data_IF_388764326434
#
_entry.id   IF_388764326434
#
_cell.length_a   1.000
_cell.length_b   1.000
_cell.length_c   1.000
_cell.angle_alpha   90.00
_cell.angle_beta   90.00
_cell.angle_gamma   90.00
#
_symmetry.space_group_name_H-M   'P 1'
#
loop_
_entity.id
_entity.type
_entity.pdbx_description
1 polymer ?
#
# COMPACT_ATOMS: atom_id res chain seq x y z
N UNK A 1 8.54 -13.53 -64.03
CA UNK A 1 7.48 -14.69 -64.09
C UNK A 1 7.80 -16.40 -63.01
N UNK A 2 6.56 -16.18 -62.67
CA UNK A 2 5.49 -16.90 -62.66
C UNK A 2 6.00 -18.08 -62.47
N UNK A 3 5.66 -19.09 -61.28
CA UNK A 3 4.08 -19.15 -60.70
C UNK A 3 3.88 -20.09 -61.29
N UNK A 4 3.53 -21.31 -60.47
CA UNK A 4 3.04 -22.28 -60.34
C UNK A 4 2.13 -23.04 -58.41
N UNK A 5 0.96 -22.81 -58.51
CA UNK A 5 0.36 -23.37 -57.27
C UNK A 5 -0.48 -24.77 -57.43
N UNK A 6 -0.92 -24.91 -56.50
CA UNK A 6 -2.16 -25.90 -56.15
C UNK A 6 -1.67 -27.21 -56.04
N UNK A 7 -1.91 -27.75 -54.52
CA UNK A 7 -2.98 -27.96 -53.65
C UNK A 7 -4.12 -29.10 -54.34
N UNK A 8 -4.06 -29.90 -53.38
CA UNK A 8 -5.12 -30.87 -52.43
C UNK A 8 -4.97 -32.24 -52.03
N UNK A 9 -5.61 -31.88 -50.71
CA UNK A 9 -5.60 -32.97 -49.87
C UNK A 9 -6.45 -34.52 -50.35
N UNK A 10 -6.24 -35.56 -49.36
CA UNK A 10 -7.33 -36.86 -48.57
C UNK A 10 -6.92 -37.43 -48.15
N UNK A 11 -6.60 -37.58 -46.81
CA UNK A 11 -7.44 -38.28 -45.72
C UNK A 11 -7.02 -39.66 -45.54
N UNK A 12 -6.53 -39.98 -44.08
CA UNK A 12 -7.33 -40.91 -42.84
C UNK A 12 -6.48 -42.28 -42.80
N UNK A 13 -6.97 -42.60 -41.68
CA UNK A 13 -6.39 -44.02 -40.95
C UNK A 13 -5.04 -44.11 -40.44
N UNK A 14 -4.12 -44.41 -39.60
CA UNK A 14 -4.68 -44.86 -38.24
C UNK A 14 -4.14 -45.26 -36.89
N UNK A 15 -5.08 -45.02 -35.73
CA UNK A 15 -4.35 -45.01 -34.11
C UNK A 15 -4.08 -45.86 -34.22
N UNK A 16 -2.75 -45.60 -33.24
CA UNK A 16 -2.04 -46.69 -32.02
C UNK A 16 -1.81 -45.63 -30.93
N UNK A 17 -2.54 -45.32 -29.94
CA UNK A 17 -1.87 -44.92 -28.36
C UNK A 17 -1.93 -45.91 -27.20
N UNK A 18 -0.37 -46.12 -26.85
CA UNK A 18 -0.48 -46.92 -25.83
C UNK A 18 0.41 -46.18 -24.64
N UNK A 19 0.05 -45.96 -23.36
CA UNK A 19 0.47 -45.96 -22.26
C UNK A 19 0.33 -44.28 -21.96
N UNK A 20 -0.91 -44.06 -20.73
CA UNK A 20 -1.19 -43.99 -19.47
C UNK A 20 0.06 -43.19 -18.50
N UNK A 21 -0.49 -42.30 -17.99
CA UNK A 21 -0.18 -41.83 -16.51
C UNK A 21 -1.84 -41.07 -16.49
N UNK A 22 -3.04 -41.46 -16.20
CA UNK A 22 -3.39 -40.64 -15.15
C UNK A 22 -2.79 -39.99 -13.82
N UNK A 23 -2.58 -38.42 -13.69
CA UNK A 23 -2.63 -37.70 -12.72
C UNK A 23 -3.78 -37.76 -11.97
N UNK A 24 -3.79 -38.01 -11.04
CA UNK A 24 -5.29 -37.86 -10.05
C UNK A 24 -4.99 -36.44 -9.36
N UNK A 25 -4.98 -35.31 -9.51
CA UNK A 25 -4.93 -34.20 -9.04
C UNK A 25 -6.12 -33.97 -7.76
N UNK A 26 -5.76 -34.28 -7.05
CA UNK A 26 -6.58 -33.95 -5.24
C UNK A 26 -6.86 -32.69 -5.40
N UNK A 27 -7.79 -31.83 -4.88
CA UNK A 27 -8.18 -30.80 -5.27
C UNK A 27 -7.54 -30.07 -3.75
N UNK A 28 -6.56 -29.09 -3.91
CA UNK A 28 -6.16 -27.79 -3.24
C UNK A 28 -6.79 -27.14 -3.21
N UNK A 29 -8.15 -26.83 -2.50
CA UNK A 29 -9.17 -25.58 -2.19
C UNK A 29 -7.68 -24.33 -2.04
N UNK A 30 -8.05 -23.61 -3.06
CA UNK A 30 -7.45 -22.20 -3.59
C UNK A 30 -7.92 -21.23 -2.84
N UNK A 31 -7.45 -20.86 -1.20
CA UNK A 31 -7.47 -19.73 -1.22
C UNK A 31 -7.22 -18.63 -1.56
N UNK A 32 -8.46 -17.61 -2.43
CA UNK A 32 -7.97 -17.32 -2.97
C UNK A 32 -7.43 -15.70 -2.22
N UNK A 33 -5.74 -15.45 -1.99
CA UNK A 33 -4.92 -14.35 -1.59
C UNK A 33 -5.79 -13.29 -2.76
N UNK A 34 -6.73 -12.67 -2.57
CA UNK A 34 -7.27 -11.32 -3.29
C UNK A 34 -6.15 -10.47 -3.71
N UNK A 35 -5.33 -10.48 -4.59
CA UNK A 35 -5.06 -9.42 -5.24
C UNK A 35 -5.59 -8.05 -5.44
N UNK A 36 -4.56 -7.24 -5.13
CA UNK A 36 -5.89 -5.48 -5.36
C UNK A 36 -6.17 -5.42 -6.38
N UNK A 37 -7.67 -5.71 -6.41
CA UNK A 37 -8.01 -5.08 -7.87
C UNK A 37 -7.77 -3.82 -8.50
N UNK A 38 -7.02 -3.51 -9.38
CA UNK A 38 -6.06 -2.27 -9.36
C UNK A 38 -7.22 -1.35 -10.35
N UNK A 39 -8.41 -1.76 -10.76
CA UNK A 39 -9.39 -0.84 -11.23
C UNK A 39 -10.95 -1.64 -10.91
N UNK A 40 -11.04 -1.58 -9.19
CA UNK A 40 -12.61 -1.70 -8.79
C UNK A 40 -13.22 -0.07 -7.87
N UNK A 41 -13.80 0.09 -7.79
CA UNK A 41 -14.63 1.31 -7.35
C UNK A 41 -14.10 0.74 -6.04
N UNK A 42 -14.38 1.78 -4.93
CA UNK A 42 -14.47 1.71 -3.29
C UNK A 42 -15.13 0.27 -3.13
N UNK A 43 -14.15 -0.15 -2.20
CA UNK A 43 -14.38 -1.88 -1.28
C UNK A 43 -15.98 -1.47 -0.88
N UNK A 44 -16.44 -2.55 -0.98
CA UNK A 44 -17.65 -2.67 -0.57
C UNK A 44 -17.91 -3.44 1.06
N UNK A 45 -18.37 -2.92 2.30
CA UNK A 45 -17.34 -3.54 3.29
C UNK A 45 -19.38 -2.96 4.45
N UNK A 46 -18.96 -4.15 4.89
CA UNK A 46 -20.83 -4.46 5.66
C UNK A 46 -20.42 -4.37 7.22
N UNK A 47 -19.12 -4.25 7.64
CA UNK A 47 -19.01 -3.26 9.08
C UNK A 47 -19.54 -2.47 9.56
N UNK A 48 -19.93 -2.38 10.91
CA UNK A 48 -20.30 -1.15 11.38
C UNK A 48 -19.82 0.28 11.12
N UNK A 49 -20.87 1.24 11.07
CA UNK A 49 -20.46 2.37 10.65
C UNK A 49 -20.22 3.36 12.04
N UNK A 50 -18.57 3.81 12.48
CA UNK A 50 -18.19 4.72 13.78
C UNK A 50 -18.99 6.12 12.82
N UNK A 51 -19.03 7.18 13.83
CA UNK A 51 -19.16 8.53 13.54
C UNK A 51 -18.34 8.76 14.42
N UNK A 52 -17.21 9.33 13.50
CA UNK A 52 -16.02 10.03 13.52
C UNK A 52 -15.90 11.63 13.86
N UNK A 53 -16.79 12.05 13.28
CA UNK A 53 -17.47 13.55 12.99
C UNK A 53 -18.66 13.97 12.25
N UNK A 54 -19.34 14.76 12.14
CA UNK A 54 -20.44 14.99 11.88
C UNK A 54 -20.54 14.68 10.01
N UNK A 55 -19.19 14.98 9.51
CA UNK A 55 -19.13 14.77 8.18
C UNK A 55 -17.92 13.78 8.13
N UNK A 56 -17.41 13.09 9.12
CA UNK A 56 -16.60 11.66 8.42
C UNK A 56 -17.23 10.69 9.67
N UNK A 57 -17.25 9.26 8.39
CA UNK A 57 -17.78 7.86 9.32
C UNK A 57 -16.69 7.20 8.98
N UNK A 58 -16.69 5.73 9.57
CA UNK A 58 -15.47 4.79 9.24
C UNK A 58 -16.43 3.50 8.97
N UNK A 59 -15.64 2.88 8.37
CA UNK A 59 -15.92 1.23 8.16
C UNK A 59 -14.88 0.75 8.48
N UNK A 60 -14.26 -0.54 9.54
CA UNK A 60 -13.03 -0.99 9.26
C UNK A 60 -13.14 -2.22 8.48
N UNK A 61 -12.36 -2.49 7.67
CA UNK A 61 -12.10 -3.35 6.94
C UNK A 61 -10.89 -4.76 7.31
N UNK A 62 -9.93 -4.23 8.19
CA UNK A 62 -8.87 -4.80 8.89
C UNK A 62 -8.27 -3.55 9.83
N UNK A 63 -9.03 -4.72 10.96
CA UNK A 63 -8.19 -4.56 12.19
C UNK A 63 -6.83 -3.93 12.74
N UNK A 64 -6.26 -3.66 13.34
CA UNK A 64 -4.73 -3.03 13.42
C UNK A 64 -4.88 -3.53 14.77
N UNK A 65 -3.63 -2.89 15.34
CA UNK A 65 -2.67 -3.51 16.88
C UNK A 65 -2.11 -1.78 17.31
N UNK A 66 -2.28 -2.19 18.58
CA UNK A 66 -1.30 -1.38 19.11
C UNK A 66 -2.39 0.12 19.78
N UNK A 67 -1.80 0.96 20.23
CA UNK A 67 -2.67 2.46 20.13
C UNK A 67 -2.95 3.90 19.50
N UNK A 68 -3.87 4.36 18.94
CA UNK A 68 -3.93 5.01 18.08
C UNK A 68 -2.94 6.27 18.12
N UNK A 69 -2.89 6.84 17.39
CA UNK A 69 -1.54 8.02 17.24
C UNK A 69 -2.52 9.42 18.39
N UNK A 70 -1.50 10.24 18.85
CA UNK A 70 -1.77 10.90 19.59
C UNK A 70 -1.52 12.70 18.79
N UNK A 71 -2.04 13.56 19.02
CA UNK A 71 -1.95 14.85 18.35
C UNK A 71 -0.60 14.80 18.01
N UNK A 72 -0.69 15.83 16.86
CA UNK A 72 0.52 15.87 16.18
C UNK A 72 1.76 14.65 16.05
N UNK A 73 1.54 13.67 16.04
CA UNK A 73 2.15 11.91 15.75
C UNK A 73 2.38 12.50 13.93
N UNK A 74 3.19 11.82 13.51
CA UNK A 74 3.37 11.78 11.68
C UNK A 74 3.12 10.22 11.93
N UNK A 75 1.89 10.43 10.91
CA UNK A 75 1.52 8.84 10.24
C UNK A 75 1.70 8.48 9.16
N UNK A 76 2.06 7.69 8.94
CA UNK A 76 2.67 7.00 7.60
C UNK A 76 1.57 6.22 7.16
N UNK A 77 0.41 6.31 5.24
CA UNK A 77 -0.84 5.51 5.08
C UNK A 77 -0.48 5.71 3.66
N UNK A 78 -1.20 4.47 3.33
CA UNK A 78 -1.28 3.80 2.11
C UNK A 78 -3.10 4.34 2.15
N UNK A 79 -3.31 4.50 0.72
CA UNK A 79 -4.64 5.49 0.88
C UNK A 79 -4.94 5.61 -1.18
N UNK A 80 -6.44 4.90 -0.90
CA UNK A 80 -7.06 5.48 -2.47
C UNK A 80 -8.21 6.68 -2.36
N UNK A 81 -8.12 7.57 -2.87
CA UNK A 81 -9.37 8.51 -3.20
C UNK A 81 -10.40 8.06 -4.02
N UNK A 82 -11.79 8.16 -4.16
CA UNK A 82 -12.73 8.51 -4.94
C UNK A 82 -13.12 9.31 -5.00
N UNK A 83 -13.66 10.29 -5.73
CA UNK A 83 -15.08 11.41 -5.68
C UNK A 83 -16.46 10.61 -5.46
N UNK A 84 -16.97 10.57 -4.72
CA UNK A 84 -18.34 9.76 -4.47
C UNK A 84 -19.38 9.99 -5.93
N UNK A 85 -19.21 11.10 -6.14
CA UNK A 85 -20.83 11.74 -7.01
C UNK A 85 -20.81 10.65 -8.22
N UNK A 86 -19.04 10.92 -8.59
CA UNK A 86 -18.53 10.11 -10.32
C UNK A 86 -18.02 8.78 -9.92
N UNK A 87 -17.39 8.56 -8.90
CA UNK A 87 -16.68 7.10 -8.40
C UNK A 87 -15.37 6.93 -9.22
N UNK A 88 -14.95 8.61 -9.40
CA UNK A 88 -14.01 8.37 -10.32
C UNK A 88 -12.53 8.18 -9.04
N UNK A 89 -11.58 7.11 -9.23
CA UNK A 89 -10.64 7.60 -8.86
C UNK A 89 -9.68 8.28 -8.92
N UNK A 90 -9.14 9.28 -8.21
CA UNK A 90 -8.23 10.33 -8.07
C UNK A 90 -6.83 10.57 -7.56
N UNK A 91 -6.88 9.27 -6.73
CA UNK A 91 -5.44 9.22 -5.78
C UNK A 91 -5.31 7.72 -5.70
N UNK A 92 -4.36 7.30 -5.64
CA UNK A 92 -3.65 5.74 -5.48
C UNK A 92 -2.03 5.97 -4.88
N UNK A 93 -1.91 5.92 -3.52
CA UNK A 93 -0.36 5.67 -3.36
C UNK A 93 -0.56 4.46 -2.97
N UNK A 94 -0.71 3.04 -3.43
CA UNK A 94 -0.32 1.77 -3.77
C UNK A 94 0.12 1.94 -5.06
N UNK A 95 -0.29 2.46 -5.91
CA UNK A 95 0.18 2.52 -7.20
C UNK A 95 1.36 3.54 -7.86
N UNK A 96 1.75 4.21 -6.75
CA UNK A 96 2.41 5.05 -6.45
C UNK A 96 3.82 4.46 -5.57
N UNK A 97 3.68 3.72 -4.98
CA UNK A 97 4.81 3.13 -3.97
C UNK A 97 5.12 4.05 -3.11
N UNK A 98 4.40 4.98 -2.84
CA UNK A 98 4.77 6.26 -2.18
C UNK A 98 3.69 6.44 -1.16
N UNK A 99 3.79 5.98 0.10
CA UNK A 99 2.90 6.73 1.14
C UNK A 99 3.04 7.90 1.31
N UNK A 100 1.63 8.35 1.79
CA UNK A 100 1.77 9.72 2.39
C UNK A 100 2.03 9.98 3.94
N UNK A 101 2.89 10.76 4.15
CA UNK A 101 3.28 11.27 5.45
C UNK A 101 1.94 12.35 6.20
N UNK A 102 1.44 12.30 6.81
CA UNK A 102 0.39 12.92 7.88
C UNK A 102 0.76 13.27 9.15
N UNK A 103 0.79 14.68 9.49
CA UNK A 103 1.14 14.93 10.72
C UNK A 103 -0.05 15.85 11.02
N UNK A 104 -0.83 14.64 12.28
CA UNK A 104 -2.61 15.02 13.07
C UNK A 104 -2.52 15.93 13.67
N UNK A 105 -2.98 17.40 12.81
CA UNK A 105 -3.25 18.89 13.41
C UNK A 105 -2.57 19.88 12.61
N UNK A 106 -2.04 19.23 11.77
CA UNK A 106 -1.00 20.02 10.94
C UNK A 106 -0.90 19.66 9.33
N UNK A 107 -2.24 19.09 9.09
CA UNK A 107 -2.69 18.72 7.57
C UNK A 107 -3.01 19.54 6.90
N UNK A 108 -2.91 19.52 5.35
CA UNK A 108 -3.98 20.72 5.11
C UNK A 108 -4.92 20.25 4.77
N UNK A 109 -5.97 21.79 4.49
CA UNK A 109 -7.34 21.95 4.64
C UNK A 109 -8.09 20.65 4.11
N UNK A 110 -7.44 20.42 2.49
CA UNK A 110 -8.26 19.17 2.09
C UNK A 110 -8.39 17.41 2.38
N UNK A 111 -7.23 17.80 3.09
CA UNK A 111 -6.99 16.33 4.18
C UNK A 111 -7.43 16.41 5.46
N UNK A 112 -8.23 17.35 5.99
CA UNK A 112 -9.15 17.24 7.23
C UNK A 112 -9.52 15.81 7.83
N UNK A 113 -10.82 16.03 6.91
CA UNK A 113 -11.10 14.49 6.79
C UNK A 113 -10.63 13.52 7.26
N UNK A 114 -9.42 13.76 6.11
CA UNK A 114 -8.68 12.02 6.17
C UNK A 114 -8.02 11.91 7.42
N UNK A 115 -7.62 13.22 8.24
CA UNK A 115 -6.89 13.17 9.30
C UNK A 115 -7.59 13.03 10.71
N UNK A 116 -8.91 12.79 10.83
CA UNK A 116 -9.67 12.56 11.93
C UNK A 116 -10.14 11.06 11.29
N UNK A 117 -10.20 10.18 10.43
CA UNK A 117 -9.99 9.27 10.31
C UNK A 117 -8.70 8.48 10.80
N UNK A 118 -8.05 8.77 10.11
CA UNK A 118 -6.54 8.50 10.43
C UNK A 118 -6.05 8.45 11.93
N UNK A 119 -6.16 9.72 12.80
CA UNK A 119 -6.60 9.54 14.00
C UNK A 119 -7.02 8.68 15.13
N UNK A 120 -8.49 8.16 14.07
CA UNK A 120 -8.61 7.11 14.60
C UNK A 120 -8.68 5.57 14.95
N UNK A 121 -7.45 5.39 13.80
CA UNK A 121 -6.93 4.48 13.39
C UNK A 121 -5.93 3.86 14.55
N UNK A 122 -5.51 2.57 14.50
CA UNK A 122 -4.83 1.67 15.09
C UNK A 122 -3.09 1.13 13.89
N UNK A 123 -2.28 1.09 13.83
CA UNK A 123 -1.47 0.63 12.91
C UNK A 123 -1.44 -0.91 12.50
N UNK A 124 -1.50 -0.74 11.30
CA UNK A 124 -1.88 -1.73 10.35
C UNK A 124 -3.22 -2.35 10.09
N UNK A 125 -3.85 -1.14 10.69
CA UNK A 125 -5.61 -1.03 10.44
C UNK A 125 -5.65 -0.77 9.20
N UNK A 126 -6.67 -1.34 8.42
CA UNK A 126 -7.39 -0.45 6.94
C UNK A 126 -8.71 -0.60 7.43
N UNK A 127 -9.49 0.78 6.62
CA UNK A 127 -10.81 0.81 6.75
C UNK A 127 -11.06 1.65 5.63
N UNK A 128 -12.31 1.95 5.48
CA UNK A 128 -13.09 2.93 4.45
C UNK A 128 -13.49 4.34 5.45
N UNK A 129 -13.47 5.68 4.87
CA UNK A 129 -13.94 6.30 5.26
C UNK A 129 -14.99 6.98 4.12
N UNK A 130 -16.36 7.75 4.36
CA UNK A 130 -17.05 8.71 4.10
C UNK A 130 -16.76 10.25 4.74
N UNK A 131 -15.80 10.92 3.77
CA UNK A 131 -15.93 11.92 4.19
C UNK A 131 -16.46 13.36 3.16
N UNK A 132 -17.77 14.44 3.93
CA UNK A 132 -17.92 15.23 3.32
C UNK A 132 -17.13 16.20 2.49
N UNK A 133 -17.74 17.33 2.07
CA UNK A 133 -16.76 17.98 0.91
C UNK A 133 -16.27 18.71 2.10
N UNK A 134 -17.05 19.46 3.16
CA UNK A 134 -16.46 20.51 3.70
C UNK A 134 -15.02 20.25 4.80
N UNK A 135 -14.91 19.04 4.91
CA UNK A 135 -13.42 18.42 5.27
C UNK A 135 -12.83 17.95 3.99
N UNK A 136 -12.90 18.13 3.00
CA UNK A 136 -12.14 17.44 2.14
C UNK A 136 -12.05 18.62 0.96
N UNK A 137 -11.99 18.70 -0.19
CA UNK A 137 -11.61 19.85 -1.32
C UNK A 137 -12.72 21.25 -1.50
N UNK A 138 -13.38 21.00 -0.45
CA UNK A 138 -14.43 22.80 -0.28
C UNK A 138 -15.25 21.93 -1.28
N UNK A 139 -15.98 23.70 -1.76
CA UNK A 139 -16.78 24.01 -2.73
C UNK A 139 -16.67 24.74 -3.87
N UNK A 140 -14.58 24.80 -4.14
CA UNK A 140 -14.10 24.56 -5.04
C UNK A 140 -13.21 23.29 -6.06
N UNK A 141 -13.58 22.59 -4.76
CA UNK A 141 -12.81 21.16 -5.72
C UNK A 141 -11.23 21.27 -5.67
N UNK A 142 -10.73 20.63 -6.67
CA UNK A 142 -9.36 20.60 -7.30
C UNK A 142 -9.49 20.91 -8.45
N UNK A 143 -8.59 21.75 -9.50
CA UNK A 143 -9.10 21.49 -11.14
C UNK A 143 -7.89 21.13 -11.78
N UNK A 144 -6.76 20.89 -11.23
CA UNK A 144 -5.70 20.46 -11.55
C UNK A 144 -5.08 18.93 -11.18
N UNK A 145 -4.71 18.68 -10.21
CA UNK A 145 -3.94 17.34 -9.84
C UNK A 145 -4.12 17.55 -8.39
N UNK A 146 -5.04 16.70 -7.36
CA UNK A 146 -5.82 15.71 -8.15
C UNK A 146 -6.79 16.58 -8.68
N UNK A 147 -8.17 16.26 -9.55
CA UNK A 147 -9.17 16.55 -10.37
C UNK A 147 -10.36 16.14 -9.51
N UNK A 148 -10.61 16.76 -8.71
CA UNK A 148 -11.91 16.27 -7.72
C UNK A 148 -12.74 17.95 -8.03
N UNK A 149 -14.13 17.08 -8.23
CA UNK A 149 -15.47 18.13 -8.72
C UNK A 149 -15.63 18.83 -7.36
N UNK A 150 -16.30 20.44 -7.59
CA UNK A 150 -16.53 21.19 -6.69
C UNK A 150 -17.83 20.24 -5.43
N UNK A 151 -18.16 20.67 -4.25
CA UNK A 151 -18.79 19.98 -3.23
C UNK A 151 -18.76 18.42 -3.08
N UNK A 152 -17.66 17.72 -4.00
CA UNK A 152 -17.36 15.99 -4.07
C UNK A 152 -17.49 15.80 -2.50
N UNK A 153 -18.18 14.88 -2.06
CA UNK A 153 -17.73 13.99 -1.11
C UNK A 153 -16.95 12.98 -1.63
N UNK A 154 -16.03 12.52 -0.46
CA UNK A 154 -14.56 11.76 -0.76
C UNK A 154 -14.90 10.37 -0.15
N UNK A 155 -14.98 9.02 -0.95
CA UNK A 155 -14.70 8.10 0.16
C UNK A 155 -13.06 7.39 -0.07
N UNK A 156 -12.55 7.22 1.04
CA UNK A 156 -10.87 7.06 1.26
C UNK A 156 -10.92 5.52 1.67
N UNK A 157 -10.34 4.45 0.76
CA UNK A 157 -9.79 3.52 1.45
C UNK A 157 -8.77 3.89 1.39
N UNK A 158 -7.95 3.58 3.28
CA UNK A 158 -6.88 3.87 3.93
C UNK A 158 -6.32 2.59 4.97
N UNK A 159 -5.06 2.75 4.55
CA UNK A 159 -3.94 1.56 5.49
C UNK A 159 -3.08 2.40 5.95
N UNK A 160 -3.28 2.42 7.64
CA UNK A 160 -1.84 2.88 8.56
C UNK A 160 -1.08 2.02 8.52
N UNK A 161 0.49 2.54 7.79
CA UNK A 161 1.05 1.63 8.17
C UNK A 161 1.98 1.50 9.71
N UNK A 162 1.79 2.77 10.00
CA UNK A 162 2.32 3.24 11.48
C UNK A 162 2.59 4.65 11.63
N UNK A 163 2.98 5.14 12.57
CA UNK A 163 3.12 6.51 13.28
C UNK A 163 4.49 6.79 14.10
N UNK A 164 4.74 7.79 14.32
CA UNK A 164 5.73 8.42 15.47
C UNK A 164 5.35 9.43 15.91
N UNK A 165 5.28 9.05 17.23
CA UNK A 165 4.37 10.22 18.13
C UNK A 165 5.39 11.73 18.39
N UNK A 166 4.82 12.57 19.03
CA UNK A 166 5.29 14.29 19.05
C UNK A 166 6.41 13.98 20.15
N UNK A 167 7.62 13.75 19.79
CA UNK A 167 8.66 13.85 20.61
C UNK A 167 9.90 13.09 20.21
N UNK A 168 9.61 12.41 19.07
CA UNK A 168 10.32 11.29 18.09
C UNK A 168 10.93 11.66 16.75
N UNK A 169 10.49 13.13 16.50
CA UNK A 169 10.20 13.24 14.82
C UNK A 169 10.35 14.78 14.25
N UNK A 170 11.38 15.29 13.43
CA UNK A 170 11.34 16.43 12.83
C UNK A 170 10.50 15.76 11.56
N UNK A 171 9.44 16.20 10.68
CA UNK A 171 9.09 15.61 9.33
C UNK A 171 10.07 15.26 8.60
N UNK A 172 9.29 14.68 7.74
CA UNK A 172 10.74 14.22 6.64
C UNK A 172 11.32 15.27 5.98
N UNK A 173 10.90 16.32 5.62
CA UNK A 173 11.11 17.62 4.66
C UNK A 173 12.05 17.94 6.20
N UNK A 174 11.97 17.92 7.19
CA UNK A 174 12.99 18.64 8.06
C UNK A 174 13.99 18.42 8.83
N UNK A 175 14.07 17.06 8.26
CA UNK A 175 15.34 15.96 8.30
C UNK A 175 16.92 15.64 7.67
N UNK A 176 17.70 15.77 8.17
CA UNK A 176 18.72 15.62 7.37
C UNK A 176 18.88 14.40 6.61
N UNK A 177 19.70 13.75 5.64
CA UNK A 177 20.00 12.95 5.28
C UNK A 177 20.50 11.89 5.79
N UNK A 178 21.03 12.19 6.97
CA UNK A 178 21.52 11.34 7.90
C UNK A 178 21.08 10.79 8.94
N UNK A 179 20.16 12.22 9.37
CA UNK A 179 18.76 11.60 10.17
C UNK A 179 17.99 10.70 9.84
N UNK A 180 17.20 11.19 8.66
CA UNK A 180 15.91 10.17 7.47
C UNK A 180 17.16 8.90 7.55
N UNK A 181 17.93 8.66 6.95
CA UNK A 181 18.44 7.05 7.02
C UNK A 181 18.78 6.29 8.46
N UNK A 182 19.31 7.02 9.51
CA UNK A 182 19.43 6.61 10.73
C UNK A 182 18.06 6.14 11.17
N UNK A 183 17.03 7.09 10.82
CA UNK A 183 15.58 6.75 11.56
C UNK A 183 15.29 5.59 10.61
N UNK A 184 15.08 5.20 9.22
CA UNK A 184 15.18 3.98 8.72
C UNK A 184 15.86 2.98 9.31
N UNK A 185 16.73 2.90 9.39
CA UNK A 185 17.84 1.83 10.30
C UNK A 185 17.54 1.32 11.24
N UNK A 186 16.88 2.96 12.48
CA UNK A 186 16.51 1.85 13.40
C UNK A 186 15.18 1.42 13.12
N UNK A 187 14.10 1.25 12.44
CA UNK A 187 12.59 1.25 11.81
C UNK A 187 12.91 -0.37 11.75
N UNK A 188 14.33 -0.46 10.45
CA UNK A 188 14.83 -1.92 10.30
C UNK A 188 15.01 -2.66 11.72
N UNK A 189 16.05 -2.54 12.52
CA UNK A 189 16.61 -2.76 13.73
C UNK A 189 14.87 -3.33 14.34
N UNK A 190 13.83 -2.25 14.41
CA UNK A 190 12.86 -2.68 15.52
C UNK A 190 12.22 -4.15 14.83
N UNK A 191 11.91 -4.16 13.06
CA UNK A 191 11.44 -5.04 12.84
C UNK A 191 12.21 -6.32 12.55
N UNK A 192 13.68 -5.82 12.80
CA UNK A 192 14.53 -7.32 12.99
C UNK A 192 13.89 -7.84 13.89
N UNK A 193 13.77 -6.98 15.60
CA UNK A 193 13.56 -7.75 16.72
C UNK A 193 12.09 -8.67 16.59
N UNK A 194 11.30 -7.95 15.81
CA UNK A 194 9.75 -8.45 15.50
C UNK A 194 9.48 -9.83 14.91
N UNK A 195 10.55 -9.72 13.88
CA UNK A 195 10.68 -11.01 13.12
C UNK A 195 11.31 -12.19 14.10
N UNK A 196 12.18 -12.08 14.60
CA UNK A 196 12.58 -13.09 15.74
C UNK A 196 11.27 -13.38 16.74
N UNK A 197 10.65 -12.37 16.91
CA UNK A 197 9.50 -13.03 17.97
C UNK A 197 8.07 -13.54 16.80
N UNK A 198 8.35 -13.77 16.03
CA UNK A 198 7.35 -14.32 14.95
C UNK A 198 6.19 -13.13 14.53
N UNK A 199 6.15 -12.23 14.82
CA UNK A 199 5.45 -11.06 14.71
C UNK A 199 5.94 -10.77 13.25
N UNK A 200 5.37 -11.38 12.61
CA UNK A 200 6.12 -11.37 10.81
C UNK A 200 5.09 -10.05 10.52
N UNK A 201 3.70 -9.76 10.76
CA UNK A 201 2.82 -8.57 10.10
C UNK A 201 3.61 -7.50 11.01
N UNK A 202 3.43 -7.35 12.19
CA UNK A 202 4.22 -6.08 12.56
C UNK A 202 5.57 -5.76 12.26
N UNK A 203 6.10 -6.95 12.20
CA UNK A 203 7.91 -6.48 11.55
C UNK A 203 7.80 -5.89 9.86
N UNK A 204 7.08 -6.41 8.91
CA UNK A 204 6.58 -5.82 8.25
C UNK A 204 6.31 -4.42 8.11
N UNK A 205 5.97 -4.25 8.87
CA UNK A 205 5.04 -2.57 8.76
C UNK A 205 6.09 -1.85 9.50
N UNK A 206 7.23 -2.43 10.37
CA UNK A 206 8.65 -1.67 10.49
C UNK A 206 9.49 -1.77 9.23
N UNK A 207 9.38 -2.54 8.83
CA UNK A 207 10.42 -2.18 7.24
C UNK A 207 9.75 -1.25 6.33
N UNK A 208 7.97 -1.32 6.36
CA UNK A 208 7.72 -1.05 5.49
C UNK A 208 7.50 0.75 5.87
N UNK A 209 7.59 1.07 7.28
CA UNK A 209 7.98 2.18 8.03
C UNK A 209 9.57 3.23 7.32
N UNK A 210 10.13 2.01 7.37
CA UNK A 210 11.68 2.39 7.27
C UNK A 210 11.85 2.81 5.51
N UNK A 211 11.29 1.68 4.92
CA UNK A 211 11.27 2.16 3.14
C UNK A 211 10.77 3.57 2.59
N UNK A 212 9.40 3.81 3.59
CA UNK A 212 8.47 5.27 3.31
C UNK A 212 9.31 6.72 3.92
N UNK A 213 10.46 6.50 4.59
CA UNK A 213 11.16 7.55 4.93
C UNK A 213 12.52 7.31 3.82
N UNK A 214 12.63 6.09 3.25
CA UNK A 214 13.77 6.27 1.82
C UNK A 214 12.62 6.34 0.03
N UNK A 215 11.72 7.08 0.06
CA UNK A 215 10.92 7.21 -0.72
C UNK A 215 11.78 7.40 -1.92
N UNK A 216 11.47 7.51 -3.21
CA UNK A 216 12.01 7.69 -4.64
C UNK A 216 12.39 8.79 -4.82
N UNK A 217 11.65 9.94 -4.37
CA UNK A 217 11.64 10.98 -4.34
C UNK A 217 13.18 11.92 -3.38
N UNK A 218 13.40 11.49 -2.09
CA UNK A 218 14.51 11.40 -1.59
C UNK A 218 15.71 10.39 -1.86
N UNK A 219 15.46 9.13 -2.36
CA UNK A 219 16.32 8.12 -3.50
C UNK A 219 17.04 8.87 -4.42
N UNK A 220 16.05 9.70 -5.36
CA UNK A 220 16.52 10.35 -6.82
C UNK A 220 17.32 11.71 -6.46
N UNK A 221 17.68 12.37 -5.20
CA UNK A 221 18.35 13.23 -4.68
C UNK A 221 20.03 12.66 -4.17
N UNK A 222 19.87 11.53 -3.86
CA UNK A 222 21.41 10.79 -3.26
C UNK A 222 22.25 10.98 -4.36
N UNK A 223 23.60 10.89 -4.04
CA UNK A 223 24.65 10.55 -4.61
C UNK A 223 25.42 9.98 -4.04
N UNK A 224 26.50 9.12 -4.74
CA UNK A 224 27.66 8.27 -3.43
C UNK A 224 27.55 8.09 -2.38
N UNK A 225 28.56 8.45 -1.65
CA UNK A 225 28.12 7.67 -0.61
C UNK A 225 26.67 7.92 0.06
N UNK A 226 26.24 8.49 0.28
CA UNK A 226 24.68 9.10 0.80
C UNK A 226 23.83 7.53 0.18
N UNK A 227 23.74 7.34 -1.21
CA UNK A 227 22.84 6.97 -1.83
C UNK A 227 23.08 5.65 -1.57
N UNK A 228 24.31 5.25 -1.07
CA UNK A 228 25.08 3.28 -0.98
C UNK A 228 24.22 3.44 0.83
N UNK A 229 24.22 4.00 1.65
CA UNK A 229 24.12 4.26 2.70
C UNK A 229 22.88 4.26 2.98
N UNK A 230 22.08 4.40 2.05
CA UNK A 230 20.28 4.44 1.96
C UNK A 230 20.37 3.08 1.43
N UNK A 231 20.27 2.98 0.07
CA UNK A 231 20.66 1.19 0.06
C UNK A 231 20.63 0.41 0.69
N UNK A 232 21.96 0.68 1.65
CA UNK A 232 22.18 -0.89 2.52
C UNK A 232 21.45 -0.82 3.66
N UNK A 233 20.71 0.29 3.88
CA UNK A 233 19.57 -0.01 4.81
C UNK A 233 18.28 -0.45 3.76
N UNK A 234 17.60 0.25 2.90
CA UNK A 234 16.46 -0.16 1.71
C UNK A 234 16.48 -1.28 1.29
N UNK A 235 17.70 -1.88 0.89
CA UNK A 235 17.50 -3.23 0.27
C UNK A 235 17.29 -4.50 1.17
N UNK A 236 17.76 -4.20 2.05
CA UNK A 236 17.86 -5.20 3.80
C UNK A 236 16.32 -5.25 3.93
N UNK A 237 15.44 -3.85 3.73
CA UNK A 237 14.24 -3.90 4.14
C UNK A 237 13.28 -4.78 3.58
N UNK A 238 13.22 -4.64 1.95
CA UNK A 238 12.41 -5.43 1.22
C UNK A 238 12.81 -6.40 1.22
N UNK A 239 13.88 -7.24 1.36
CA UNK A 239 14.54 -8.35 1.60
C UNK A 239 13.83 -9.51 2.95
N UNK A 240 14.06 -8.69 4.03
CA UNK A 240 13.24 -9.25 5.08
C UNK A 240 11.85 -9.04 5.22
N UNK A 241 11.13 -7.89 4.48
CA UNK A 241 9.50 -8.78 3.97
C UNK A 241 9.64 -9.50 3.04
N UNK A 242 10.50 -10.14 2.10
CA UNK A 242 9.71 -10.82 1.51
C UNK A 242 10.03 -12.27 2.07
N UNK A 243 11.32 -12.29 3.46
CA UNK A 243 11.42 -13.20 4.13
C UNK A 243 10.02 -13.69 5.22
N UNK A 244 9.37 -11.87 5.63
CA UNK A 244 8.11 -12.16 6.39
C UNK A 244 7.02 -12.84 5.17
N UNK A 245 7.16 -12.71 4.42
CA UNK A 245 5.61 -12.85 3.33
C UNK A 245 6.10 -14.38 3.00
N UNK A 246 6.96 -14.76 3.19
CA UNK A 246 7.67 -16.70 2.56
C UNK A 246 7.04 -17.27 3.86
N UNK A 247 7.45 -16.61 5.10
CA UNK A 247 6.56 -17.26 6.48
C UNK A 247 5.51 -17.54 6.54
N UNK A 248 4.45 -16.27 6.01
CA UNK A 248 3.22 -16.21 5.96
C UNK A 248 2.68 -16.99 4.56
N UNK A 249 3.26 -17.54 3.66
CA UNK A 249 3.11 -18.47 2.49
C UNK A 249 2.22 -17.47 1.58
N UNK A 250 3.02 -16.22 1.75
CA UNK A 250 2.29 -14.73 0.72
C UNK A 250 3.15 -15.23 -0.75
N UNK A 251 3.25 -16.03 -1.47
CA UNK A 251 4.33 -15.95 -2.29
C UNK A 251 4.72 -14.90 -3.52
N UNK A 252 3.56 -15.05 -3.92
CA UNK A 252 3.29 -13.50 -4.91
C UNK A 252 3.85 -12.02 -4.54
N UNK A 253 3.53 -11.95 -3.52
CA UNK A 253 3.93 -11.11 -3.38
C UNK A 253 5.66 -10.64 -2.31
N UNK A 254 6.25 -12.06 -1.85
CA UNK A 254 7.35 -11.72 -1.51
C UNK A 254 8.26 -11.81 -2.99
N UNK A 255 7.60 -12.69 -3.86
CA UNK A 255 8.53 -12.06 -5.52
C UNK A 255 8.45 -10.76 -5.81
N UNK A 256 7.12 -9.99 -5.43
CA UNK A 256 7.58 -8.73 -6.25
C UNK A 256 8.43 -8.01 -5.09
N UNK A 257 8.48 -7.97 -4.00
CA UNK A 257 9.65 -7.61 -2.96
C UNK A 257 11.27 -8.03 -3.95
N UNK A 258 11.37 -8.80 -3.66
CA UNK A 258 12.25 -9.47 -4.47
C UNK A 258 13.05 -8.71 -5.58
N UNK A 259 11.96 -8.39 -6.39
CA UNK A 259 12.19 -8.28 -7.76
C UNK A 259 12.79 -6.42 -7.64
N UNK A 260 12.11 -5.82 -6.58
CA UNK A 260 12.82 -4.10 -6.22
C UNK A 260 14.10 -4.30 -5.80
N UNK A 261 14.74 -5.60 -5.56
CA UNK A 261 15.97 -5.34 -5.46
C UNK A 261 17.05 -5.51 -6.61
N UNK A 262 16.74 -6.33 -7.35
CA UNK A 262 17.28 -6.84 -8.38
C UNK A 262 16.94 -6.03 -9.71
#
# INVERSE_FOLDING_TARGET
>A
MAGVEEEQQLQNSSVDQGGTDEIITEGASVVHGELPQDDAGPPKVDSEVEVLHEKVTKQIIKEGHGQKPSKYATCFVHYRAWAESTQHKFEDTWREQQPLELVIGKEKKEMTGLAIGVNSMKSGERALFHVGWELAYGKEGSFSFPNVPPTADVLYEVELIGFDETGEGKTRGDMTVEERIGTADRRKMDGNALFKEEKLEEAMQQYEMAIAYMGDDFMFQLFGKFRDMALAVKNPCHLNMAACLLKLQRYDEAIAQCSICF
#
